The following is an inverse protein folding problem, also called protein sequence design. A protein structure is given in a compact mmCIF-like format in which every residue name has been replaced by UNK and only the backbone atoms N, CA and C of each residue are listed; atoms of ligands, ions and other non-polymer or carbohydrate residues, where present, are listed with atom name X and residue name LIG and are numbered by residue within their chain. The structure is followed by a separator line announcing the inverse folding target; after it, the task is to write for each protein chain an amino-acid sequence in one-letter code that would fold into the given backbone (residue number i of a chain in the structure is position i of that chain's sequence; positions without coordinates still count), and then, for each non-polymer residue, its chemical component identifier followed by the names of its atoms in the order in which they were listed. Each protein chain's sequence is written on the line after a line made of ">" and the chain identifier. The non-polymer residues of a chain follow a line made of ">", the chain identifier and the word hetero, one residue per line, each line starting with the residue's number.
data_IF_451762208532
#
_entry.id   IF_451762208532
#
_cell.length_a   1.000
_cell.length_b   1.000
_cell.length_c   1.000
_cell.angle_alpha   90.00
_cell.angle_beta   90.00
_cell.angle_gamma   90.00
#
_symmetry.space_group_name_H-M   'P 1'
#
loop_
_entity.id
_entity.type
_entity.pdbx_description
1 polymer ?
#
# COMPACT_ATOMS: atom_id res chain seq x y z
N UNK A 1 -2.28 -22.38 -13.25
CA UNK A 1 -3.17 -21.57 -11.99
C UNK A 1 -4.25 -20.64 -12.13
N UNK A 2 -5.22 -21.41 -11.47
CA UNK A 2 -6.53 -20.90 -11.90
C UNK A 2 -6.41 -19.48 -10.83
N UNK A 3 -6.57 -17.99 -11.11
CA UNK A 3 -6.70 -16.58 -10.33
C UNK A 3 -8.38 -16.50 -10.01
N UNK A 4 -8.43 -16.36 -9.20
CA UNK A 4 -10.20 -15.94 -9.29
C UNK A 4 -10.21 -14.51 -9.13
N UNK A 5 -11.45 -13.79 -9.97
CA UNK A 5 -11.40 -12.40 -9.78
C UNK A 5 -10.93 -11.32 -8.24
N UNK A 6 -11.27 -11.90 -7.48
CA UNK A 6 -10.68 -11.44 -5.83
C UNK A 6 -8.85 -11.30 -5.62
N UNK A 7 -8.37 -12.35 -6.26
CA UNK A 7 -7.22 -12.60 -6.26
C UNK A 7 -6.37 -11.67 -7.35
N UNK A 8 -6.97 -11.48 -8.66
CA UNK A 8 -6.64 -10.58 -9.92
C UNK A 8 -6.62 -9.27 -9.13
N UNK A 9 -7.62 -8.58 -8.34
CA UNK A 9 -8.04 -7.89 -8.30
C UNK A 9 -7.27 -6.95 -6.85
N UNK A 10 -7.02 -7.93 -5.83
CA UNK A 10 -6.02 -7.54 -5.10
C UNK A 10 -4.58 -7.60 -5.10
N UNK A 11 -4.22 -8.19 -6.56
CA UNK A 11 -2.72 -8.60 -7.16
C UNK A 11 -2.23 -6.96 -7.84
N UNK A 12 -3.86 -6.48 -8.89
CA UNK A 12 -3.39 -5.09 -9.36
C UNK A 12 -3.18 -4.35 -8.08
N UNK A 13 -4.30 -3.90 -7.64
CA UNK A 13 -4.18 -2.59 -6.26
C UNK A 13 -2.95 -3.33 -5.74
N UNK A 14 -2.52 -3.90 -5.32
CA UNK A 14 -0.78 -4.10 -4.15
C UNK A 14 0.18 -4.01 -4.83
N UNK A 15 -0.03 -4.78 -6.34
CA UNK A 15 1.45 -4.79 -6.96
C UNK A 15 1.34 -4.62 -8.25
N UNK A 16 0.60 -4.68 -9.00
CA UNK A 16 1.07 -4.13 -10.92
C UNK A 16 0.26 -2.57 -10.73
N UNK A 17 -0.62 -2.14 -10.16
CA UNK A 17 -1.16 -0.80 -10.66
C UNK A 17 0.31 0.10 -10.49
N UNK A 18 0.46 0.60 -11.79
CA UNK A 18 1.45 1.87 -12.16
C UNK A 18 2.03 3.06 -11.31
N UNK A 19 0.54 3.70 -10.64
CA UNK A 19 0.83 4.91 -9.58
C UNK A 19 1.72 4.26 -8.23
N UNK A 20 1.14 2.78 -8.10
CA UNK A 20 2.28 2.04 -6.78
C UNK A 20 3.54 2.47 -6.65
N UNK A 21 3.95 3.84 -5.81
CA UNK A 21 5.56 4.18 -5.27
C UNK A 21 6.02 2.94 -4.83
N UNK A 22 7.16 2.74 -5.75
CA UNK A 22 8.07 1.55 -4.90
C UNK A 22 9.40 1.63 -4.58
N UNK A 23 9.34 1.79 -3.36
CA UNK A 23 11.03 2.43 -3.03
C UNK A 23 10.22 2.73 -1.00
N UNK A 24 11.85 3.11 -0.56
CA UNK A 24 11.53 3.49 0.70
C UNK A 24 10.86 5.05 0.65
N UNK A 25 9.85 4.82 1.88
CA UNK A 25 9.57 6.35 2.31
C UNK A 25 10.58 7.42 2.43
N UNK A 26 9.91 8.95 2.06
CA UNK A 26 10.91 9.49 2.57
C UNK A 26 10.60 10.29 4.35
N UNK A 27 11.33 10.91 4.99
CA UNK A 27 11.59 11.09 6.08
C UNK A 27 10.03 11.34 6.34
N UNK A 28 9.39 12.51 5.47
CA UNK A 28 8.54 13.10 5.84
C UNK A 28 6.80 12.15 5.50
N UNK A 29 7.05 11.23 4.62
CA UNK A 29 6.57 10.25 4.46
C UNK A 29 6.39 9.36 5.53
N UNK A 30 7.53 8.93 6.59
CA UNK A 30 7.48 7.99 7.41
C UNK A 30 6.96 8.58 8.77
N UNK A 31 7.11 10.33 9.15
CA UNK A 31 6.75 10.93 10.23
C UNK A 31 4.70 10.91 10.35
N UNK A 32 4.35 11.07 8.72
CA UNK A 32 3.30 11.34 8.46
C UNK A 32 2.13 9.75 8.96
N UNK A 33 3.03 8.88 8.18
CA UNK A 33 2.58 7.74 8.41
C UNK A 33 2.54 7.03 10.26
N UNK A 34 3.40 7.28 10.69
CA UNK A 34 3.47 7.28 12.47
C UNK A 34 2.68 8.57 13.53
N UNK A 35 2.52 9.43 12.53
CA UNK A 35 1.69 10.43 13.29
C UNK A 35 0.30 9.76 13.33
N UNK A 36 -0.22 9.77 11.88
CA UNK A 36 -1.77 9.25 11.76
C UNK A 36 -2.06 7.71 12.12
N UNK A 37 -1.10 6.66 11.83
CA UNK A 37 -1.53 5.62 12.92
C UNK A 37 -1.86 5.83 14.80
N UNK A 38 -0.58 6.79 15.12
CA UNK A 38 -0.98 7.20 16.26
C UNK A 38 -2.29 7.52 17.22
N UNK A 39 -2.80 8.86 15.93
CA UNK A 39 -4.00 9.57 16.02
C UNK A 39 -5.27 8.34 16.00
N UNK A 40 -5.12 7.55 15.02
CA UNK A 40 -6.30 6.51 14.11
C UNK A 40 -6.48 5.03 14.48
N UNK A 41 -5.03 4.62 14.75
CA UNK A 41 -4.69 3.36 16.06
C UNK A 41 -4.92 1.98 14.67
N UNK A 42 -5.20 0.91 14.52
CA UNK A 42 -5.51 -0.03 14.09
C UNK A 42 -6.80 -0.62 14.82
#
# INVERSE_FOLDING_TARGET
>A
LSRCGKSCRLRWTNYLRPDIRRGRFSFEEEETIIQLHGVLGN
#
